data_IF_128413126961
#
_entry.id   IF_128413126961
#
_cell.length_a   1.000
_cell.length_b   1.000
_cell.length_c   1.000
_cell.angle_alpha   90.00
_cell.angle_beta   90.00
_cell.angle_gamma   90.00
#
_symmetry.space_group_name_H-M   'P 1'
#
loop_
_entity.id
_entity.type
_entity.pdbx_description
1 polymer ?
#
# COMPACT_ATOMS: atom_id res chain seq x y z
N UNK A 1 -16.49 16.19 15.86
CA UNK A 1 -17.01 15.41 14.74
C UNK A 1 -15.94 14.80 13.91
N UNK A 2 -16.13 13.11 14.28
CA UNK A 2 -14.93 12.53 13.16
C UNK A 2 -15.56 12.21 11.72
N UNK A 3 -15.13 12.51 10.73
CA UNK A 3 -15.31 12.42 9.48
C UNK A 3 -15.06 10.86 9.19
N UNK A 4 -16.61 10.42 8.53
CA UNK A 4 -16.34 8.61 7.82
C UNK A 4 -14.97 8.36 7.32
N UNK A 5 -14.60 7.11 7.02
CA UNK A 5 -13.61 7.02 5.84
C UNK A 5 -14.02 6.11 4.61
N UNK A 6 -14.99 6.26 4.58
CA UNK A 6 -16.00 5.76 3.40
C UNK A 6 -15.99 6.74 2.44
N UNK A 7 -15.86 7.78 2.53
CA UNK A 7 -16.30 8.74 1.41
C UNK A 7 -14.82 10.06 2.01
N UNK A 8 -13.71 9.51 2.15
CA UNK A 8 -12.56 10.14 1.87
C UNK A 8 -11.77 9.70 0.88
N UNK A 9 -11.34 10.55 0.40
CA UNK A 9 -10.18 10.55 -1.24
C UNK A 9 -8.86 9.60 -0.72
N UNK A 10 -8.22 9.00 -1.23
CA UNK A 10 -6.78 7.83 -0.82
C UNK A 10 -5.84 9.82 -1.17
N UNK A 11 -6.12 10.91 -1.67
CA UNK A 11 -5.27 11.76 -2.25
C UNK A 11 -5.13 12.59 -1.11
N UNK A 12 -5.71 12.56 0.03
CA UNK A 12 -5.24 12.70 1.42
C UNK A 12 -4.27 12.20 2.07
N UNK A 13 -3.85 10.98 1.62
CA UNK A 13 -2.42 10.36 2.78
C UNK A 13 -1.77 11.29 1.87
N UNK A 14 -0.49 11.39 2.77
CA UNK A 14 0.93 11.75 2.41
C UNK A 14 1.71 10.44 1.68
N UNK A 15 2.19 10.93 0.11
CA UNK A 15 2.58 10.39 -1.02
C UNK A 15 1.48 9.56 -1.59
N UNK A 16 0.38 9.83 -2.09
CA UNK A 16 -0.85 9.46 -2.80
C UNK A 16 -1.33 11.12 -3.60
N UNK A 17 -0.04 10.86 -4.61
CA UNK A 17 -0.52 12.07 -5.79
C UNK A 17 -1.51 11.61 -6.83
N UNK A 18 -1.44 12.58 -7.79
CA UNK A 18 -2.90 12.24 -8.80
C UNK A 18 -2.09 10.91 -9.89
N UNK A 19 -0.99 10.56 -9.83
CA UNK A 19 -0.80 9.33 -10.74
C UNK A 19 -1.01 8.34 -9.81
N UNK A 20 -0.63 8.34 -8.41
CA UNK A 20 -1.65 7.13 -7.84
C UNK A 20 -2.65 6.84 -7.34
N UNK A 21 -3.49 7.95 -7.04
CA UNK A 21 -4.87 7.51 -6.62
C UNK A 21 -5.44 6.91 -8.11
N UNK A 22 -5.40 7.70 -9.46
CA UNK A 22 -5.57 6.75 -10.36
C UNK A 22 -5.37 4.85 -10.52
N UNK A 23 -4.15 4.76 -9.83
CA UNK A 23 -3.58 3.40 -10.33
C UNK A 23 -4.54 3.08 -9.25
N UNK A 24 -4.85 3.22 -8.06
CA UNK A 24 -5.72 2.55 -7.17
C UNK A 24 -7.32 2.49 -6.99
N UNK A 25 -8.03 3.44 -7.73
CA UNK A 25 -9.16 4.02 -8.73
C UNK A 25 -9.02 2.39 -9.47
N UNK A 26 -8.25 2.29 -10.24
CA UNK A 26 -8.47 1.07 -11.27
C UNK A 26 -8.42 -0.54 -10.91
N UNK A 27 -8.27 -0.14 -9.26
CA UNK A 27 -8.22 -1.72 -9.04
C UNK A 27 -9.20 -1.45 -7.73
N UNK A 28 -9.98 -0.52 -7.62
CA UNK A 28 -11.45 -0.74 -7.01
C UNK A 28 -10.77 0.10 -5.70
N UNK A 29 -10.24 0.62 -5.51
CA UNK A 29 -9.82 1.44 -3.90
C UNK A 29 -10.09 2.76 -4.14
N UNK A 30 -11.27 3.48 -3.79
CA UNK A 30 -11.68 4.79 -4.06
C UNK A 30 -11.68 5.65 -2.78
N UNK A 31 -11.63 5.02 -1.41
CA UNK A 31 -11.75 5.40 -0.57
C UNK A 31 -10.63 4.71 0.87
N UNK A 32 -10.35 5.38 1.79
CA UNK A 32 -9.39 5.07 3.11
C UNK A 32 -9.75 4.10 3.20
N UNK A 33 -11.08 3.85 3.39
CA UNK A 33 -11.44 2.06 4.56
C UNK A 33 -11.14 1.57 3.49
N UNK A 34 -11.18 1.21 1.55
CA UNK A 34 -10.69 0.31 0.61
C UNK A 34 -9.14 -0.22 0.78
N UNK A 35 -8.36 1.10 1.38
CA UNK A 35 -7.43 0.47 1.96
C UNK A 35 -6.90 -0.04 3.39
N UNK A 36 -7.86 -0.15 3.88
CA UNK A 36 -7.53 -0.86 5.78
C UNK A 36 -8.02 -2.03 5.11
N UNK A 37 -8.77 -2.58 4.31
CA UNK A 37 -9.05 -4.15 4.27
C UNK A 37 -8.01 -4.42 2.71
N UNK A 38 -7.03 -3.69 2.45
CA UNK A 38 -6.09 -4.24 1.28
C UNK A 38 -5.26 -4.36 1.38
N UNK A 39 -5.52 -5.93 1.92
CA UNK A 39 -4.15 -6.07 2.68
C UNK A 39 -3.03 -6.91 1.91
N UNK A 40 -1.75 -7.01 2.10
CA UNK A 40 -0.79 -7.29 1.48
C UNK A 40 -1.16 -9.00 0.58
N UNK A 41 -1.29 -9.59 -0.61
CA UNK A 41 -0.54 -10.52 -1.10
C UNK A 41 0.32 -11.60 -0.36
N UNK A 42 1.52 -10.94 -0.01
CA UNK A 42 2.21 -11.82 1.16
C UNK A 42 3.36 -10.65 1.95
N UNK A 43 3.61 -11.17 2.86
CA UNK A 43 4.72 -10.68 3.89
C UNK A 43 6.04 -11.02 3.52
N UNK A 44 6.99 -10.12 3.05
CA UNK A 44 8.39 -10.46 2.85
C UNK A 44 9.04 -10.28 4.10
N UNK A 45 9.32 -11.20 5.03
CA UNK A 45 10.05 -11.23 6.23
C UNK A 45 11.90 -10.79 5.66
N UNK A 46 11.95 -9.87 6.23
CA UNK A 46 13.39 -8.74 5.80
C UNK A 46 14.30 -9.14 7.06
N UNK A 47 14.18 -10.06 8.41
CA UNK A 47 14.63 -9.81 9.42
C UNK A 47 15.92 -10.55 9.39
N UNK A 48 16.48 -10.95 8.09
CA UNK A 48 17.64 -12.01 7.90
C UNK A 48 18.26 -11.48 6.73
N UNK A 49 19.64 -10.79 7.73
CA UNK A 49 20.82 -10.39 6.52
C UNK A 49 21.25 -11.42 5.97
N UNK A 50 21.25 -11.68 4.93
CA UNK A 50 22.42 -12.37 4.35
C UNK A 50 23.63 -12.04 3.63
N UNK A 51 24.97 -12.74 4.08
CA UNK A 51 26.36 -12.34 3.42
C UNK A 51 26.38 -12.13 1.88
N UNK A 52 27.18 -11.26 1.47
CA UNK A 52 27.26 -11.15 -0.06
C UNK A 52 27.63 -12.64 -0.22
N UNK A 53 28.72 -12.94 0.40
CA UNK A 53 29.64 -14.24 0.28
C UNK A 53 28.37 -15.66 0.07
N UNK A 54 27.34 -15.57 1.01
CA UNK A 54 26.14 -16.42 1.10
C UNK A 54 25.13 -16.13 0.22
N UNK A 55 25.01 -15.06 -0.83
CA UNK A 55 24.09 -14.61 -1.44
C UNK A 55 23.88 -16.07 -2.52
N UNK A 56 22.55 -16.74 -3.00
CA UNK A 56 22.55 -17.45 -4.24
C UNK A 56 21.82 -16.49 -5.13
N UNK A 57 22.65 -16.94 -6.61
CA UNK A 57 21.92 -16.73 -7.71
C UNK A 57 20.52 -17.13 -7.95
N UNK A 58 19.58 -15.80 -7.95
CA UNK A 58 18.36 -15.66 -8.30
C UNK A 58 18.00 -15.85 -9.76
#
# INVERSE_FOLDING_TARGET
>A
MVKSLDAMSPARLKGVGPALEKKLAAIGITSIQDLLFHLPLRYEDRTRITLTARARVG
#
